data_IF_245034608098
#
_entry.id   IF_245034608098
#
_cell.length_a   1.000
_cell.length_b   1.000
_cell.length_c   1.000
_cell.angle_alpha   90.00
_cell.angle_beta   90.00
_cell.angle_gamma   90.00
#
_symmetry.space_group_name_H-M   'P 1'
#
loop_
_entity.id
_entity.type
_entity.pdbx_description
1 polymer ?
#
# COMPACT_ATOMS: atom_id res chain seq x y z
N UNK A 1 0.79 -13.39 16.58
CA UNK A 1 0.79 -11.92 16.73
C UNK A 1 0.66 -11.35 14.72
N UNK A 2 -0.21 -10.43 14.84
CA UNK A 2 -0.47 -10.32 13.07
C UNK A 2 0.05 -9.42 12.73
N UNK A 3 0.27 -9.81 11.05
CA UNK A 3 1.69 -9.06 10.43
C UNK A 3 0.74 -8.13 10.14
N UNK A 4 0.86 -6.54 10.06
CA UNK A 4 0.97 -5.37 9.25
C UNK A 4 0.86 -5.74 8.29
N UNK A 5 -0.41 -4.93 7.32
CA UNK A 5 -1.22 -5.22 6.13
C UNK A 5 -1.10 -4.02 5.58
N UNK A 6 -0.55 -2.55 6.35
CA UNK A 6 -0.66 -1.12 5.96
C UNK A 6 0.40 -0.82 6.08
N UNK A 7 1.45 0.01 5.08
CA UNK A 7 2.50 0.23 4.20
C UNK A 7 2.24 1.54 4.26
N UNK A 8 3.29 2.39 4.62
CA UNK A 8 3.52 4.26 4.57
C UNK A 8 4.34 4.30 2.85
N UNK A 9 4.38 5.49 2.57
CA UNK A 9 5.55 5.82 1.74
C UNK A 9 6.60 5.43 2.41
N UNK A 10 7.69 5.49 1.29
CA UNK A 10 9.35 5.20 1.59
C UNK A 10 9.44 3.84 2.56
N UNK A 11 8.64 2.73 2.63
CA UNK A 11 9.03 1.75 3.50
C UNK A 11 8.83 0.67 1.94
N UNK A 12 9.37 -0.41 3.03
CA UNK A 12 10.09 -1.45 1.60
C UNK A 12 9.24 -2.56 1.65
N UNK A 13 7.86 -2.79 0.45
CA UNK A 13 7.58 -3.73 0.43
C UNK A 13 7.76 -4.99 1.23
N UNK A 14 7.65 -6.12 1.44
CA UNK A 14 7.60 -7.34 1.99
C UNK A 14 8.14 -8.45 1.84
N UNK A 15 7.17 -8.64 0.36
CA UNK A 15 6.96 -9.43 -1.06
C UNK A 15 6.44 -8.40 -2.34
N UNK A 16 6.90 -9.67 -3.46
CA UNK A 16 6.13 -9.47 -4.70
C UNK A 16 4.60 -9.09 -4.51
N UNK A 17 4.19 -8.20 -4.91
CA UNK A 17 2.80 -8.30 -5.00
C UNK A 17 2.40 -7.10 -5.90
N UNK A 18 0.72 -6.88 -6.30
CA UNK A 18 0.13 -5.39 -6.27
C UNK A 18 -0.39 -4.85 -4.95
N UNK A 19 0.03 -4.05 -4.83
CA UNK A 19 -0.55 -2.78 -4.06
C UNK A 19 -1.49 -1.35 -4.22
N UNK A 20 -2.22 -1.34 -3.45
CA UNK A 20 -3.53 -0.52 -3.34
C UNK A 20 -3.01 0.48 -2.54
N UNK A 21 -3.92 2.21 -2.93
CA UNK A 21 -4.13 2.69 -1.75
C UNK A 21 -5.41 2.68 -1.01
N UNK A 22 -4.96 3.36 0.11
CA UNK A 22 -5.94 2.99 0.83
C UNK A 22 -6.40 4.22 2.04
N UNK A 23 -6.90 5.14 2.63
CA UNK A 23 -7.00 5.95 3.36
C UNK A 23 -6.44 5.37 4.62
N UNK A 24 -6.32 6.27 5.53
CA UNK A 24 -5.17 5.75 7.04
C UNK A 24 -6.03 4.67 7.57
N UNK A 25 -7.66 4.52 7.94
CA UNK A 25 -8.77 4.00 8.22
C UNK A 25 -8.05 2.75 7.42
N UNK A 26 -8.23 2.56 6.64
CA UNK A 26 -8.34 0.69 5.68
C UNK A 26 -9.71 1.33 5.08
N UNK A 27 -10.27 2.53 5.02
CA UNK A 27 -11.24 2.41 3.59
C UNK A 27 -10.62 3.07 2.57
N UNK A 28 -11.51 2.67 1.13
CA UNK A 28 -11.60 2.72 -0.09
C UNK A 28 -11.44 4.88 -0.29
N UNK A 29 -10.21 4.80 -0.70
CA UNK A 29 -9.87 6.42 -1.63
C UNK A 29 -10.36 6.30 -2.92
N UNK A 30 -11.30 7.97 -3.62
CA UNK A 30 -11.21 8.17 -4.40
C UNK A 30 -10.14 7.90 -5.42
N UNK A 31 -10.02 7.18 -6.54
CA UNK A 31 -9.68 7.14 -7.49
C UNK A 31 -8.03 6.23 -6.82
N UNK A 32 -8.14 4.94 -6.26
CA UNK A 32 -7.03 4.52 -5.99
C UNK A 32 -5.65 4.19 -6.95
N UNK A 33 -4.68 4.08 -6.29
CA UNK A 33 -3.42 3.98 -6.95
C UNK A 33 -3.13 2.50 -7.07
N UNK A 34 -2.91 1.69 -7.64
CA UNK A 34 -1.84 0.56 -8.08
C UNK A 34 -0.43 0.45 -8.49
N UNK A 35 0.47 -0.28 -7.96
CA UNK A 35 1.76 -0.29 -8.00
C UNK A 35 1.60 -1.93 -7.89
N UNK A 36 2.80 -2.44 -8.87
CA UNK A 36 3.29 -3.74 -8.61
C UNK A 36 4.82 -3.14 -8.07
N UNK A 37 4.76 -4.05 -6.91
CA UNK A 37 6.51 -3.80 -6.44
C UNK A 37 7.11 -5.60 -6.16
N UNK A 38 8.33 -5.30 -5.80
CA UNK A 38 9.14 -6.54 -5.76
C UNK A 38 9.58 -6.46 -4.21
N UNK A 39 9.56 -7.40 -3.22
CA UNK A 39 10.56 -7.84 -1.76
C UNK A 39 11.64 -6.80 -2.21
N UNK A 40 11.38 -5.63 -1.00
CA UNK A 40 12.37 -4.70 -0.87
C UNK A 40 12.52 -3.76 -1.25
N UNK A 41 11.74 -3.20 -2.61
CA UNK A 41 11.43 -1.86 -3.27
C UNK A 41 10.38 -0.45 -2.51
N UNK A 42 10.58 0.33 -2.52
CA UNK A 42 10.19 1.43 -1.48
C UNK A 42 9.10 1.84 -2.02
N UNK A 43 7.60 2.03 -1.07
CA UNK A 43 6.46 2.45 -2.04
C UNK A 43 6.26 4.12 -1.86
N UNK A 44 5.87 4.08 -3.71
CA UNK A 44 6.16 5.69 -3.64
C UNK A 44 5.35 6.52 -2.80
N UNK A 45 5.50 8.12 -3.07
CA UNK A 45 4.91 8.51 -2.28
C UNK A 45 3.82 8.71 -2.74
N UNK A 46 2.57 8.88 -1.68
CA UNK A 46 1.06 8.85 -1.47
C UNK A 46 0.68 10.64 -2.14
N UNK A 47 -0.17 9.88 -2.97
CA UNK A 47 -1.32 11.57 -3.43
C UNK A 47 -1.46 12.32 -2.16
N UNK A 48 -1.52 11.73 -0.91
CA UNK A 48 -2.15 12.86 -0.12
C UNK A 48 -1.47 12.28 1.54
N UNK A 49 -0.92 12.82 2.23
CA UNK A 49 0.17 12.17 3.71
C UNK A 49 -1.00 11.36 4.01
N UNK A 50 -2.43 11.08 4.33
CA UNK A 50 -3.13 10.67 4.82
C UNK A 50 -3.27 9.16 3.96
N UNK A 51 -2.89 8.99 3.23
CA UNK A 51 -3.27 7.13 2.59
C UNK A 51 -2.17 6.79 3.12
N UNK A 52 -2.47 5.60 2.61
CA UNK A 52 -1.76 4.09 2.97
C UNK A 52 -1.87 2.85 1.99
N UNK A 53 -0.56 2.19 1.67
CA UNK A 53 -0.78 0.93 0.70
C UNK A 53 -1.13 -0.10 1.42
N UNK A 54 -1.72 -1.11 1.24
CA UNK A 54 -2.16 -2.18 1.39
C UNK A 54 -2.02 -3.00 -0.08
N UNK A 55 -1.85 -4.87 0.81
CA UNK A 55 -1.93 -5.88 -0.61
C UNK A 55 -3.48 -5.44 -1.80
N UNK A 56 -3.58 -5.08 -2.66
CA UNK A 56 -4.41 -5.81 -3.87
C UNK A 56 -5.55 -7.20 -3.09
N UNK A 57 -6.48 -7.09 -2.98
CA UNK A 57 -7.32 -8.17 -2.56
C UNK A 57 -7.49 -9.09 -3.61
N UNK A 58 -7.33 -10.44 -3.64
CA UNK A 58 -7.73 -10.71 -5.06
C UNK A 58 -9.28 -10.27 -5.03
N UNK A 59 -9.76 -10.94 -5.79
CA UNK A 59 -11.68 -10.70 -6.23
C UNK A 59 -12.09 -12.08 -5.15
#
# INVERSE_FOLDING_TARGET
MGQNRRFRSGQKAPNDGIYVEIGETGSMVKDPQMVKLTAGEKFPDNTNHNRQWTYKRKP
#
